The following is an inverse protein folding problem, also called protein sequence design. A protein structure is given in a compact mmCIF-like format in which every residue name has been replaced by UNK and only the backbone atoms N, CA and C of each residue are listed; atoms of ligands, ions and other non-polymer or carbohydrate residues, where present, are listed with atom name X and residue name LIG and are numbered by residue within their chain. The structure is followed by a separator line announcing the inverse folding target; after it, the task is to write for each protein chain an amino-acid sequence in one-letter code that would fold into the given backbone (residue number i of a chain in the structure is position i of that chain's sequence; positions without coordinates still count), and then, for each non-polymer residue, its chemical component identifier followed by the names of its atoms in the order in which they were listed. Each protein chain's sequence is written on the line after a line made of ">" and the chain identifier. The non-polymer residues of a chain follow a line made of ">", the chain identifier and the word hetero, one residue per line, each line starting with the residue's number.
data_IF_411675940991
#
_entry.id   IF_411675940991
#
_cell.length_a   1.000
_cell.length_b   1.000
_cell.length_c   1.000
_cell.angle_alpha   90.00
_cell.angle_beta   90.00
_cell.angle_gamma   90.00
#
_symmetry.space_group_name_H-M   'P 1'
#
loop_
_entity.id
_entity.type
_entity.pdbx_description
1 polymer ?
#
# COMPACT_ATOMS: atom_id res chain seq x y z
N UNK A 1 -12.31 -10.16 -35.03
CA UNK A 1 -12.28 -10.30 -33.99
C UNK A 1 -11.12 -10.37 -32.80
N UNK A 2 -10.88 -9.22 -31.85
CA UNK A 2 -10.03 -9.59 -31.32
C UNK A 2 -10.28 -10.51 -30.17
N UNK A 3 -9.70 -11.77 -30.45
CA UNK A 3 -9.86 -13.33 -29.62
C UNK A 3 -8.91 -12.69 -28.56
N UNK A 4 -9.84 -12.68 -27.35
CA UNK A 4 -9.41 -12.69 -26.08
C UNK A 4 -8.28 -13.84 -25.96
N UNK A 5 -6.74 -13.57 -25.21
CA UNK A 5 -6.20 -15.01 -25.15
C UNK A 5 -6.56 -15.85 -24.37
N UNK A 6 -6.95 -17.37 -24.12
CA UNK A 6 -8.10 -17.75 -23.80
C UNK A 6 -7.13 -18.26 -22.31
N UNK A 7 -5.69 -18.01 -22.24
CA UNK A 7 -5.15 -17.62 -20.79
C UNK A 7 -6.12 -16.73 -19.70
N UNK A 8 -5.98 -15.85 -20.07
CA UNK A 8 -6.54 -14.81 -19.42
C UNK A 8 -8.12 -15.01 -18.80
N UNK A 9 -8.70 -16.08 -19.80
CA UNK A 9 -9.81 -16.56 -19.56
C UNK A 9 -10.06 -17.53 -18.81
N UNK A 10 -9.05 -18.61 -19.16
CA UNK A 10 -8.49 -20.11 -18.03
C UNK A 10 -7.88 -18.77 -16.21
N UNK A 11 -7.53 -17.81 -16.02
CA UNK A 11 -7.14 -17.58 -14.97
C UNK A 11 -8.17 -16.88 -14.18
N UNK A 12 -8.69 -15.95 -15.02
CA UNK A 12 -10.50 -15.38 -15.25
C UNK A 12 -11.42 -16.94 -14.51
N UNK A 13 -11.60 -17.86 -14.55
CA UNK A 13 -11.79 -18.56 -14.43
C UNK A 13 -11.56 -19.60 -13.01
N UNK A 14 -10.46 -19.77 -12.85
CA UNK A 14 -10.02 -20.23 -11.67
C UNK A 14 -9.93 -19.66 -10.58
N UNK A 15 -10.34 -17.82 -10.56
CA UNK A 15 -10.61 -16.83 -9.82
C UNK A 15 -11.85 -17.07 -8.95
N UNK A 16 -12.19 -16.91 -10.24
CA UNK A 16 -13.99 -17.12 -10.45
C UNK A 16 -14.61 -18.23 -9.40
N UNK A 17 -14.11 -19.91 -9.24
CA UNK A 17 -14.67 -20.80 -8.64
C UNK A 17 -13.61 -21.20 -7.22
N UNK A 18 -12.84 -19.98 -7.18
CA UNK A 18 -12.10 -20.23 -5.79
C UNK A 18 -11.96 -18.90 -5.07
N UNK A 19 -12.95 -18.18 -4.22
CA UNK A 19 -13.33 -16.54 -3.69
C UNK A 19 -11.85 -16.86 -2.27
N UNK A 20 -11.92 -18.37 -1.78
CA UNK A 20 -10.70 -18.24 -0.90
C UNK A 20 -9.52 -17.79 -1.28
N UNK A 21 -9.01 -18.53 -2.53
CA UNK A 21 -7.61 -17.71 -3.30
C UNK A 21 -7.85 -16.52 -3.37
N UNK A 22 -8.71 -16.20 -3.68
CA UNK A 22 -8.86 -14.11 -4.25
C UNK A 22 -8.22 -13.46 -2.62
N UNK A 23 -8.87 -13.99 -1.39
CA UNK A 23 -8.85 -13.56 -0.13
C UNK A 23 -7.48 -13.81 0.11
N UNK A 24 -6.98 -14.39 -0.05
CA UNK A 24 -5.10 -14.98 0.10
C UNK A 24 -4.32 -13.63 -0.75
N UNK A 25 -4.79 -13.76 -2.20
CA UNK A 25 -4.74 -12.59 -3.07
C UNK A 25 -4.52 -11.32 -2.37
N UNK A 26 -5.55 -10.74 -1.60
CA UNK A 26 -6.14 -9.95 -1.61
C UNK A 26 -5.06 -9.27 -0.17
N UNK A 27 -4.77 -10.18 0.59
CA UNK A 27 -3.51 -9.79 1.66
C UNK A 27 -2.20 -10.59 1.45
N UNK A 28 -2.04 -11.28 1.22
CA UNK A 28 -0.51 -11.67 0.53
C UNK A 28 0.00 -10.68 -0.72
N UNK A 29 -0.99 -10.13 -1.82
CA UNK A 29 -0.79 -9.58 -2.92
C UNK A 29 -0.48 -8.30 -2.43
N UNK A 30 -0.92 -7.73 -1.76
CA UNK A 30 -0.93 -6.06 -1.12
C UNK A 30 0.46 -6.23 -0.12
N UNK A 31 0.98 -7.11 0.46
CA UNK A 31 2.07 -7.25 1.09
C UNK A 31 3.56 -7.08 0.06
N UNK A 32 3.26 -7.97 -0.76
CA UNK A 32 4.28 -8.20 -2.02
C UNK A 32 4.26 -6.55 -2.83
N UNK A 33 3.16 -6.30 -3.06
CA UNK A 33 3.15 -4.90 -3.86
C UNK A 33 3.84 -3.72 -2.97
N UNK A 34 3.31 -4.06 -1.33
CA UNK A 34 4.05 -3.26 -0.59
C UNK A 34 5.48 -3.13 -0.29
N UNK A 35 5.80 -4.33 -0.63
CA UNK A 35 7.01 -4.35 -0.70
C UNK A 35 8.26 -3.99 -1.17
N UNK A 36 7.50 -4.40 -2.76
CA UNK A 36 8.28 -4.29 -4.22
C UNK A 36 8.13 -2.15 -4.51
N UNK A 37 7.24 -1.85 -3.93
CA UNK A 37 7.27 -0.21 -3.80
C UNK A 37 8.07 0.26 -2.91
N UNK A 38 8.15 -0.19 -1.47
CA UNK A 38 9.24 -0.01 -0.61
C UNK A 38 10.86 -0.16 -1.36
N UNK A 39 10.79 -0.61 -2.08
CA UNK A 39 12.36 -1.06 -2.97
C UNK A 39 12.66 0.75 -3.47
N UNK A 40 11.71 0.77 -4.14
CA UNK A 40 11.99 2.39 -4.65
C UNK A 40 11.58 3.43 -4.47
N UNK A 41 11.24 2.97 -2.83
CA UNK A 41 11.17 4.89 -1.99
C UNK A 41 12.36 5.76 -1.76
N UNK A 42 13.56 4.41 -1.98
CA UNK A 42 14.87 4.79 -2.47
C UNK A 42 15.18 6.02 -3.16
N UNK A 43 14.67 6.26 -4.28
CA UNK A 43 14.38 7.26 -5.59
C UNK A 43 14.10 8.56 -5.15
N UNK A 44 14.78 9.89 -5.10
CA UNK A 44 14.59 11.01 -4.11
C UNK A 44 12.95 11.95 -4.96
N UNK A 45 13.35 11.74 -6.35
CA UNK A 45 11.93 12.37 -6.76
C UNK A 45 10.70 11.79 -7.16
N UNK A 46 10.75 10.55 -7.38
CA UNK A 46 9.42 9.89 -6.48
C UNK A 46 8.99 9.27 -5.22
N UNK A 47 9.99 9.45 -4.12
CA UNK A 47 9.92 8.84 -2.90
C UNK A 47 8.34 9.21 -1.97
N UNK A 48 7.77 10.90 -2.53
CA UNK A 48 6.72 10.98 -2.05
C UNK A 48 4.92 10.11 -2.90
N UNK A 49 5.37 9.93 -3.87
CA UNK A 49 4.81 9.58 -4.79
C UNK A 49 4.42 7.53 -4.69
N UNK A 50 5.88 7.08 -4.21
CA UNK A 50 5.88 5.46 -3.60
C UNK A 50 5.09 5.34 -2.06
N UNK A 51 5.61 6.44 -1.73
CA UNK A 51 5.33 6.74 -0.05
C UNK A 51 3.97 6.58 -0.08
N UNK A 52 3.12 7.90 -0.75
CA UNK A 52 1.36 7.57 -0.21
C UNK A 52 0.98 6.43 -1.24
N UNK A 53 1.33 5.62 -2.34
CA UNK A 53 1.15 4.45 -2.78
C UNK A 53 1.23 3.47 -1.95
N UNK A 54 2.46 3.14 -0.86
CA UNK A 54 2.74 2.52 0.35
C UNK A 54 1.85 2.56 1.37
N UNK A 55 1.61 3.98 1.38
CA UNK A 55 0.31 4.21 2.91
C UNK A 55 -0.85 3.67 2.30
N UNK A 56 -0.75 3.89 0.98
CA UNK A 56 -2.62 3.69 0.70
C UNK A 56 -2.82 1.64 0.42
N UNK A 57 -2.07 1.48 0.59
CA UNK A 57 -1.61 -0.11 0.04
C UNK A 57 -1.50 -0.69 1.84
N UNK A 58 -0.54 -0.10 2.33
CA UNK A 58 -0.44 -0.18 4.30
C UNK A 58 -1.85 -0.14 4.94
N UNK A 59 -3.00 0.28 4.17
CA UNK A 59 -4.07 0.57 4.97
C UNK A 59 -5.17 -0.12 4.57
N UNK A 60 -4.87 -0.46 3.25
CA UNK A 60 -5.83 -1.45 2.53
C UNK A 60 -5.75 -2.71 3.02
N UNK A 61 -4.14 -2.71 3.50
CA UNK A 61 -4.32 -4.50 4.04
C UNK A 61 -5.49 -5.14 5.12
N UNK A 62 -5.80 -4.52 5.93
CA UNK A 62 -6.68 -4.90 7.21
C UNK A 62 -7.72 -4.88 6.54
N UNK A 63 -8.50 -3.23 6.40
CA UNK A 63 -9.97 -3.66 5.77
C UNK A 63 -10.10 -4.44 4.29
N UNK A 64 -9.26 -4.44 3.30
CA UNK A 64 -9.02 -5.36 2.31
C UNK A 64 -9.55 -6.42 2.85
N UNK A 65 -8.75 -7.49 3.21
CA UNK A 65 -8.75 -8.85 4.12
C UNK A 65 -9.85 -9.01 4.91
N UNK A 66 -10.19 -8.18 6.01
CA UNK A 66 -11.49 -8.45 6.35
C UNK A 66 -13.27 -8.32 5.67
N UNK A 67 -13.32 -7.68 4.51
CA UNK A 67 -13.91 -7.42 3.59
C UNK A 67 -13.96 -8.74 2.56
N UNK A 68 -12.88 -9.13 2.03
CA UNK A 68 -12.21 -9.95 1.13
C UNK A 68 -13.15 -11.31 2.16
N UNK A 69 -12.80 -11.41 3.22
CA UNK A 69 -12.77 -12.64 4.04
C UNK A 69 -14.72 -12.93 4.23
N UNK A 70 -15.27 -11.85 4.41
CA UNK A 70 -16.40 -11.86 4.86
C UNK A 70 -17.26 -12.39 3.36
N UNK A 71 -17.04 -11.65 1.95
CA UNK A 71 -17.22 -12.56 0.61
C UNK A 71 -17.05 -13.47 0.26
N UNK A 72 -15.59 -14.11 0.64
CA UNK A 72 -15.48 -15.56 0.26
C UNK A 72 -16.42 -16.46 1.67
N UNK A 73 -16.55 -16.22 2.17
CA UNK A 73 -17.52 -17.11 2.99
C UNK A 73 -19.33 -16.45 2.86
N UNK A 74 -19.24 -15.96 2.68
CA UNK A 74 -20.48 -15.58 1.87
C UNK A 74 -20.84 -16.53 0.47
N UNK A 75 -20.08 -16.73 0.30
CA UNK A 75 -20.16 -17.90 -1.15
C UNK A 75 -20.42 -16.92 -2.58
N UNK A 76 -19.68 -15.63 -2.32
CA UNK A 76 -19.78 -14.22 -3.44
C UNK A 76 -18.72 -14.79 -4.29
N UNK A 77 -18.65 -14.83 -6.03
CA UNK A 77 -17.75 -15.57 -7.07
C UNK A 77 -16.57 -14.18 -6.76
N UNK A 78 -15.15 -15.01 -6.92
CA UNK A 78 -14.00 -14.45 -6.43
C UNK A 78 -13.95 -13.16 -7.40
N UNK A 79 -14.41 -13.08 -8.60
CA UNK A 79 -14.50 -11.57 -9.74
C UNK A 79 -15.25 -10.40 -8.73
N UNK A 80 -16.01 -10.40 -7.94
CA UNK A 80 -16.61 -9.82 -7.44
C UNK A 80 -15.98 -8.94 -6.44
N UNK A 81 -15.33 -10.34 -6.02
CA UNK A 81 -14.18 -9.87 -4.48
C UNK A 81 -13.18 -9.16 -5.18
N UNK A 82 -12.96 -9.44 -6.04
CA UNK A 82 -11.08 -8.79 -6.60
C UNK A 82 -11.65 -7.03 -7.10
N UNK A 83 -12.95 -6.91 -7.72
CA UNK A 83 -13.19 -5.90 -7.95
C UNK A 83 -13.48 -4.96 -6.67
N UNK A 84 -14.32 -5.44 -5.60
CA UNK A 84 -14.60 -4.84 -4.22
C UNK A 84 -13.21 -4.68 -3.87
N UNK A 85 -12.35 -5.39 -3.40
CA UNK A 85 -10.68 -5.07 -3.10
C UNK A 85 -10.22 -4.01 -3.67
N UNK A 86 -10.29 -4.18 -5.44
CA UNK A 86 -9.31 -2.54 -6.20
C UNK A 86 -10.30 -1.46 -5.81
N UNK A 87 -11.43 -1.58 -5.53
CA UNK A 87 -12.16 -0.64 -4.90
C UNK A 87 -11.79 0.18 -3.54
N UNK A 88 -11.21 -0.38 -2.94
CA UNK A 88 -10.97 -0.48 -1.33
C UNK A 88 -9.43 0.17 -1.34
N UNK A 89 -8.60 -0.37 -1.77
CA UNK A 89 -7.26 -0.21 -2.30
C UNK A 89 -7.14 0.83 -2.91
N UNK A 90 -7.91 1.58 -3.82
CA UNK A 90 -8.14 3.13 -4.68
C UNK A 90 -8.45 4.03 -3.29
N UNK A 91 -9.47 3.54 -2.57
CA UNK A 91 -10.18 4.67 -1.55
C UNK A 91 -9.21 4.48 -0.36
N UNK A 92 -8.35 3.65 -0.04
CA UNK A 92 -7.05 3.85 1.16
C UNK A 92 -5.88 4.79 -0.09
N UNK A 93 -6.18 4.73 -1.00
CA UNK A 93 -4.90 5.41 -1.66
C UNK A 93 -5.40 6.56 -2.07
N UNK A 94 -6.49 7.26 -2.28
CA UNK A 94 -7.13 8.59 -2.21
C UNK A 94 -7.09 9.13 -0.85
N UNK A 95 -7.29 8.51 0.34
CA UNK A 95 -7.49 9.05 1.74
C UNK A 95 -5.97 9.21 2.14
N UNK A 96 -5.12 8.51 1.73
CA UNK A 96 -3.66 9.48 1.83
C UNK A 96 -2.76 9.96 1.39
N UNK A 97 -3.61 10.05 -0.22
CA UNK A 97 -3.07 11.02 -0.86
C UNK A 97 -3.49 12.38 -0.17
N UNK A 98 -4.75 12.79 0.31
CA UNK A 98 -5.70 13.97 0.55
C UNK A 98 -5.26 13.95 1.98
N UNK A 99 -4.92 13.18 2.95
CA UNK A 99 -4.33 13.65 4.25
C UNK A 99 -2.84 13.66 4.58
N UNK A 100 -2.24 13.55 3.66
CA UNK A 100 -0.46 13.06 3.49
C UNK A 100 0.08 14.06 4.45
N UNK A 101 -0.17 14.95 4.17
CA UNK A 101 0.39 16.22 4.97
C UNK A 101 0.43 16.09 6.73
N UNK A 102 -0.74 15.49 6.77
CA UNK A 102 -0.86 15.34 8.33
C UNK A 102 -0.87 13.62 9.26
N UNK A 103 -1.00 12.87 7.79
CA UNK A 103 -0.21 11.74 7.86
C UNK A 103 1.46 11.65 8.59
N UNK A 104 2.14 12.41 8.03
CA UNK A 104 3.71 11.98 7.99
C UNK A 104 3.89 13.39 9.68
N UNK A 105 2.93 14.39 9.69
CA UNK A 105 3.23 14.77 10.43
C UNK A 105 3.04 14.14 12.15
N UNK A 106 1.97 13.40 12.10
CA UNK A 106 1.74 12.40 13.35
C UNK A 106 2.83 11.26 13.27
N UNK A 107 3.21 10.68 11.90
CA UNK A 107 4.55 9.62 12.08
C UNK A 107 5.65 10.44 12.38
N UNK A 108 5.72 11.81 12.23
CA UNK A 108 6.73 12.36 12.90
C UNK A 108 6.92 12.52 14.41
N UNK A 109 5.80 12.96 15.06
CA UNK A 109 5.72 12.98 16.26
C UNK A 109 5.70 11.36 17.39
N UNK A 110 5.36 10.70 16.26
CA UNK A 110 5.88 9.37 16.83
C UNK A 110 6.93 8.51 17.18
N UNK A 111 7.82 9.06 16.01
CA UNK A 111 9.20 8.75 15.63
C UNK A 111 10.12 10.18 16.22
N UNK A 112 10.32 10.19 17.81
CA UNK A 112 11.25 11.10 17.74
C UNK A 112 12.62 11.11 17.62
N UNK A 113 12.84 12.09 16.12
CA UNK A 113 13.91 12.18 15.44
C UNK A 113 15.16 11.61 16.29
N UNK A 114 15.87 10.56 16.34
CA UNK A 114 17.64 10.18 16.60
C UNK A 114 18.07 11.58 15.91
N UNK A 115 18.05 12.54 16.71
CA UNK A 115 18.46 13.86 15.99
C UNK A 115 19.78 14.01 16.61
N UNK A 116 20.29 12.99 16.36
CA UNK A 116 22.38 13.23 16.97
C UNK A 116 22.96 14.13 16.49
N UNK A 117 22.74 14.31 15.22
CA UNK A 117 23.57 14.97 14.38
C UNK A 117 23.72 16.79 13.74
N UNK A 118 22.21 17.63 14.24
CA UNK A 118 22.31 19.06 14.12
C UNK A 118 22.52 19.73 15.24
N UNK A 119 23.49 19.60 16.34
CA UNK A 119 24.13 20.34 17.35
C UNK A 119 25.49 20.39 17.55
N UNK A 120 26.60 20.10 16.22
CA UNK A 120 28.12 19.90 16.54
C UNK A 120 28.41 21.30 15.77
N UNK A 121 27.33 22.20 14.82
CA UNK A 121 28.21 23.06 13.99
C UNK A 121 28.50 24.17 14.33
N UNK A 122 27.41 24.69 15.78
CA UNK A 122 27.35 26.05 16.39
C UNK A 122 28.60 26.33 17.17
N UNK A 123 29.21 25.44 17.37
CA UNK A 123 30.60 25.65 18.52
C UNK A 123 32.12 26.11 18.06
N UNK A 124 32.26 26.12 16.82
CA UNK A 124 33.71 25.99 16.37
C UNK A 124 33.93 27.28 15.81
N UNK A 125 33.18 28.70 16.20
CA UNK A 125 33.66 30.01 15.71
C UNK A 125 33.61 30.92 16.90
N UNK A 126 33.80 30.66 17.97
CA UNK A 126 33.72 31.52 19.06
C UNK A 126 34.86 30.78 20.46
N UNK A 127 36.44 30.94 19.96
CA UNK A 127 37.66 31.16 20.25
C UNK A 127 38.43 31.29 19.50
N UNK A 128 39.25 32.56 18.89
CA UNK A 128 39.53 33.12 18.18
C UNK A 128 39.53 34.92 18.25
N UNK A 129 39.84 35.27 19.59
CA UNK A 129 40.14 36.94 19.92
C UNK A 129 40.19 36.63 21.73
#
# INVERSE_FOLDING_TARGET
>A
MLELPFELFGFTQFIENEPAMMAFVASFGVLIAAFIIALFIRLPLLKNFFGIIAGGLALALFPGFIVCMIFAFSGIAGMHIFFSWVVIVIACTVFVLFNHQRLISMIGDLTPAKDNNAKKQGSKKKKQR
#
